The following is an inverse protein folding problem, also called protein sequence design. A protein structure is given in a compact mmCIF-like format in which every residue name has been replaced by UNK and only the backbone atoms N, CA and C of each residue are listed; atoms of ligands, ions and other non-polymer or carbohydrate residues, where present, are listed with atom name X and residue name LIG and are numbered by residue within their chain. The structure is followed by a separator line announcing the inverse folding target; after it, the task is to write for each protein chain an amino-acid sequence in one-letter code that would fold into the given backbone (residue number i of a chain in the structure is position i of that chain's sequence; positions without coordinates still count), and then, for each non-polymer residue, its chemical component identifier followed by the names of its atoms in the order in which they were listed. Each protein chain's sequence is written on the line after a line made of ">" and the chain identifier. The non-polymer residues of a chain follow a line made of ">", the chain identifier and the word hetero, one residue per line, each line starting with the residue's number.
data_IF_854533076962
#
_entry.id   IF_854533076962
#
_cell.length_a   1.000
_cell.length_b   1.000
_cell.length_c   1.000
_cell.angle_alpha   90.00
_cell.angle_beta   90.00
_cell.angle_gamma   90.00
#
_symmetry.space_group_name_H-M   'P 1'
#
loop_
_entity.id
_entity.type
_entity.pdbx_description
1 polymer ?
#
# COMPACT_ATOMS: atom_id res chain seq x y z
N UNK A 1 -7.85 24.81 15.82
CA UNK A 1 -7.04 23.15 15.13
C UNK A 1 -6.24 22.33 16.32
N UNK A 2 -6.20 22.80 17.27
CA UNK A 2 -6.31 22.15 18.77
C UNK A 2 -6.85 22.56 19.73
N UNK A 3 -7.39 23.27 19.58
CA UNK A 3 -8.53 24.16 20.63
C UNK A 3 -9.46 23.11 20.38
N UNK A 4 -10.20 22.84 18.77
CA UNK A 4 -11.27 21.80 18.50
C UNK A 4 -11.15 20.57 19.05
N UNK A 5 -10.12 20.12 18.85
CA UNK A 5 -9.55 18.45 19.54
C UNK A 5 -9.87 18.42 21.28
N UNK A 6 -9.09 19.08 21.64
CA UNK A 6 -9.33 19.77 23.31
C UNK A 6 -10.89 19.86 23.39
N UNK A 7 -11.60 20.55 22.81
CA UNK A 7 -13.02 20.85 23.57
C UNK A 7 -13.91 19.15 23.33
N UNK A 8 -13.43 18.46 21.94
CA UNK A 8 -13.58 17.41 21.39
C UNK A 8 -13.34 15.86 22.24
N UNK A 9 -12.04 16.20 23.33
CA UNK A 9 -11.64 15.11 24.16
C UNK A 9 -10.86 14.53 22.98
N UNK A 10 -10.25 14.61 21.91
CA UNK A 10 -9.54 13.89 21.01
C UNK A 10 -8.50 13.11 21.37
N UNK A 11 -8.64 12.05 21.51
CA UNK A 11 -6.54 11.19 21.52
C UNK A 11 -6.04 10.93 20.19
N UNK A 12 -4.97 11.47 20.05
CA UNK A 12 -3.74 11.02 19.36
C UNK A 12 -2.97 10.23 19.47
N UNK A 13 -2.92 9.25 18.72
CA UNK A 13 -1.92 7.99 18.81
C UNK A 13 -1.14 8.08 17.29
N UNK A 14 0.04 8.40 17.11
CA UNK A 14 1.35 8.50 16.25
C UNK A 14 2.18 7.66 16.68
N UNK A 15 2.94 7.60 15.75
CA UNK A 15 3.84 6.86 15.02
C UNK A 15 4.28 5.89 14.01
N UNK A 16 5.44 5.01 13.82
CA UNK A 16 5.80 4.28 12.76
C UNK A 16 4.69 2.83 13.33
N UNK A 17 4.05 2.23 12.03
CA UNK A 17 3.50 0.37 12.14
C UNK A 17 4.29 -0.09 13.12
N UNK A 18 3.38 -0.78 13.96
CA UNK A 18 4.52 -1.78 14.51
C UNK A 18 3.74 -2.89 13.88
N UNK A 19 4.83 -3.46 12.61
CA UNK A 19 4.62 -4.40 11.49
C UNK A 19 4.61 -5.64 11.87
N UNK A 20 5.68 -6.06 13.18
CA UNK A 20 6.11 -7.34 13.56
C UNK A 20 4.99 -8.13 14.95
N UNK A 21 4.12 -7.11 15.24
CA UNK A 21 3.01 -7.18 15.97
C UNK A 21 2.20 -7.39 15.38
N UNK A 22 1.63 -6.80 14.37
CA UNK A 22 -0.18 -6.88 13.53
C UNK A 22 0.51 -8.25 12.13
N UNK A 23 1.88 -8.42 12.14
CA UNK A 23 1.46 -9.52 11.02
C UNK A 23 1.09 -10.94 11.33
N UNK A 24 1.36 -11.32 11.92
CA UNK A 24 0.14 -12.34 12.28
C UNK A 24 -0.67 -12.56 12.02
N UNK A 25 -1.55 -11.55 13.02
CA UNK A 25 -3.37 -11.43 12.81
C UNK A 25 -3.55 -11.62 11.59
N UNK A 26 -2.75 -10.31 10.53
CA UNK A 26 -3.27 -9.70 9.58
C UNK A 26 -3.34 -11.21 8.30
N UNK A 27 -1.93 -12.04 8.42
CA UNK A 27 -1.77 -12.61 7.89
C UNK A 27 -2.57 -14.42 7.87
N UNK A 28 -3.19 -14.31 9.22
CA UNK A 28 -4.42 -15.19 9.78
C UNK A 28 -5.62 -14.88 8.76
N UNK A 29 -6.65 -13.61 8.87
CA UNK A 29 -7.46 -13.00 8.28
C UNK A 29 -7.18 -12.97 6.53
N UNK A 30 -5.83 -12.82 5.66
CA UNK A 30 -5.78 -13.06 4.81
C UNK A 30 -6.22 -14.80 3.81
N UNK A 31 -5.64 -15.47 5.02
CA UNK A 31 -5.52 -16.96 4.66
C UNK A 31 -7.61 -17.54 5.29
N UNK A 32 -8.00 -16.88 5.81
CA UNK A 32 -9.21 -17.05 6.10
C UNK A 32 -10.31 -16.45 4.65
N UNK A 33 -9.76 -15.77 3.85
CA UNK A 33 -10.43 -14.90 2.75
C UNK A 33 -10.97 -14.16 3.33
N UNK A 34 -10.80 -13.40 4.76
CA UNK A 34 -11.47 -11.87 5.44
C UNK A 34 -10.82 -10.97 5.11
N UNK A 35 -9.65 -10.84 4.55
CA UNK A 35 -8.98 -9.41 4.29
C UNK A 35 -8.54 -9.93 2.57
N UNK A 36 -8.54 -8.71 1.43
CA UNK A 36 -7.88 -8.99 0.42
C UNK A 36 -7.26 -7.88 0.23
N UNK A 37 -6.04 -7.99 0.41
CA UNK A 37 -5.21 -6.87 0.40
C UNK A 37 -4.63 -6.11 -1.26
N UNK A 38 -5.05 -7.02 -2.15
CA UNK A 38 -4.63 -7.14 -3.41
C UNK A 38 -5.70 -5.80 -4.31
N UNK A 39 -6.62 -6.02 -3.66
CA UNK A 39 -7.62 -5.13 -3.96
C UNK A 39 -7.14 -3.75 -4.16
N UNK A 40 -6.33 -3.22 -3.25
CA UNK A 40 -5.41 -1.37 -3.68
C UNK A 40 -3.93 -1.78 -4.69
N UNK A 41 -3.81 -3.16 -5.00
CA UNK A 41 -2.90 -2.78 -5.91
C UNK A 41 -2.98 -2.88 -7.48
N UNK A 42 -2.77 -1.97 -8.24
CA UNK A 42 -3.38 -1.36 -9.77
C UNK A 42 -1.93 -1.76 -10.30
N UNK A 43 -0.99 -1.80 -10.34
CA UNK A 43 0.26 -1.73 -11.28
C UNK A 43 0.71 -3.00 -10.94
N UNK A 44 1.25 -4.39 -11.13
CA UNK A 44 2.81 -4.72 -11.27
C UNK A 44 3.84 -4.63 -12.80
N UNK A 45 4.69 -4.54 -12.18
CA UNK A 45 5.50 -4.23 -13.16
C UNK A 45 7.27 -4.57 -12.62
N UNK A 46 8.13 -5.01 -13.76
CA UNK A 46 9.29 -5.23 -13.31
C UNK A 46 10.03 -4.77 -12.99
N UNK A 47 11.55 -4.96 -11.82
CA UNK A 47 12.21 -4.33 -11.43
C UNK A 47 12.78 -3.32 -12.51
N UNK A 48 12.99 -3.65 -13.42
CA UNK A 48 13.47 -2.72 -14.81
C UNK A 48 12.63 -1.13 -14.80
N UNK A 49 11.21 -1.53 -14.83
CA UNK A 49 10.28 -0.20 -14.91
C UNK A 49 9.94 0.65 -13.76
N UNK A 50 11.40 0.27 -12.13
CA UNK A 50 10.78 1.29 -11.24
C UNK A 50 10.77 2.31 -11.43
N UNK A 51 11.59 3.06 -11.91
CA UNK A 51 11.84 4.49 -12.46
C UNK A 51 10.72 4.92 -12.79
N UNK A 52 9.68 4.22 -13.88
CA UNK A 52 8.37 4.60 -14.04
C UNK A 52 7.25 4.66 -13.10
N UNK A 53 7.44 3.15 -12.51
CA UNK A 53 6.23 3.01 -11.32
C UNK A 53 6.71 4.03 -10.43
N UNK A 54 7.66 4.88 -10.25
CA UNK A 54 7.72 5.79 -9.16
C UNK A 54 6.98 6.97 -9.46
N UNK A 55 7.30 7.29 -10.94
CA UNK A 55 6.74 8.54 -12.12
C UNK A 55 5.53 8.66 -11.69
N UNK A 56 4.79 7.44 -11.96
CA UNK A 56 3.45 7.60 -12.02
C UNK A 56 2.53 7.39 -10.79
N UNK A 57 2.82 6.93 -9.74
CA UNK A 57 2.73 7.48 -8.37
C UNK A 57 2.64 8.25 -7.67
N UNK A 58 3.73 8.90 -8.13
CA UNK A 58 3.84 10.58 -7.58
C UNK A 58 3.02 11.44 -8.42
N UNK A 59 3.03 11.69 -10.30
CA UNK A 59 2.39 12.33 -10.48
C UNK A 59 0.48 11.81 -10.59
N UNK A 60 0.45 10.58 -9.35
CA UNK A 60 -1.17 10.20 -9.20
C UNK A 60 -1.78 9.60 -10.88
N UNK A 61 -1.22 9.54 -11.43
CA UNK A 61 -1.39 9.05 -13.32
C UNK A 61 -1.86 7.64 -12.85
N UNK A 62 -2.26 7.03 -14.24
CA UNK A 62 -3.01 5.51 -13.99
C UNK A 62 -4.05 4.81 -12.98
N UNK A 63 -4.63 6.24 -12.43
CA UNK A 63 -5.12 5.72 -11.22
C UNK A 63 -4.31 5.23 -10.14
N UNK A 64 -3.11 4.82 -10.51
CA UNK A 64 -2.06 4.52 -9.56
C UNK A 64 -2.23 4.92 -8.18
N UNK A 65 -2.46 3.47 -7.36
CA UNK A 65 -2.63 3.53 -5.65
C UNK A 65 -1.83 2.71 -5.17
N UNK A 66 -0.99 1.48 -5.73
CA UNK A 66 0.07 0.43 -5.16
C UNK A 66 0.85 -0.10 -6.22
N UNK A 67 2.29 0.05 -6.68
CA UNK A 67 2.58 -0.56 -7.51
C UNK A 67 3.55 -1.80 -6.58
N UNK A 68 3.58 -3.09 -7.29
CA UNK A 68 3.94 -4.11 -6.83
C UNK A 68 5.26 -4.13 -7.91
N UNK A 69 6.76 -4.26 -7.85
CA UNK A 69 7.60 -4.37 -8.36
C UNK A 69 8.08 -5.91 -8.10
N UNK A 70 7.81 -6.79 -9.45
CA UNK A 70 8.11 -8.15 -9.49
C UNK A 70 9.38 -8.37 -9.89
N UNK A 71 10.46 -8.86 -9.22
CA UNK A 71 11.69 -9.13 -9.79
C UNK A 71 11.86 -10.68 -10.41
N UNK A 72 12.78 -10.33 -11.85
CA UNK A 72 12.67 -11.15 -12.44
C UNK A 72 11.09 -11.72 -13.50
N UNK A 73 10.03 -10.49 -13.51
CA UNK A 73 9.17 -10.20 -14.44
C UNK A 73 9.34 -10.16 -15.71
N UNK A 74 9.06 -10.57 -16.96
CA UNK A 74 9.51 -10.14 -18.19
C UNK A 74 8.40 -8.97 -18.25
N UNK A 75 9.10 -7.84 -19.03
CA UNK A 75 8.18 -6.39 -19.63
C UNK A 75 6.63 -6.40 -19.97
N UNK A 76 6.70 -7.80 -20.82
CA UNK A 76 5.56 -8.09 -22.05
C UNK A 76 4.54 -9.16 -20.54
N UNK A 77 4.56 -8.78 -19.53
CA UNK A 77 3.77 -9.26 -18.45
C UNK A 77 3.10 -8.41 -17.74
N UNK A 78 3.56 -6.93 -17.62
CA UNK A 78 3.21 -5.90 -16.56
C UNK A 78 1.22 -5.76 -16.99
N UNK A 79 0.65 -5.61 -15.72
CA UNK A 79 -0.43 -5.37 -15.48
C UNK A 79 -0.33 -3.93 -15.49
N UNK A 80 -1.60 -3.54 -16.27
CA UNK A 80 -1.81 -1.74 -15.28
C UNK A 80 -2.66 -2.03 -14.59
#
# INVERSE_FOLDING_TARGET
>A
MFGDAFDKGLTFRMGQTHVHAWLPDLLALIEQGLLTPEEIVTHHMPLEEAARGYQIFEKREEACRKVILVPGMQPGKATL
#
